data_IF_112789913527
#
_entry.id   IF_112789913527
#
_cell.length_a   1.000
_cell.length_b   1.000
_cell.length_c   1.000
_cell.angle_alpha   90.00
_cell.angle_beta   90.00
_cell.angle_gamma   90.00
#
_symmetry.space_group_name_H-M   'P 1'
#
loop_
_entity.id
_entity.type
_entity.pdbx_description
1 polymer ?
#
# COMPACT_ATOMS: atom_id res chain seq x y z
N UNK A 1 23.38 60.64 55.46
CA UNK A 1 23.24 60.53 54.60
C UNK A 1 23.83 59.29 53.79
N UNK A 2 23.04 58.19 54.34
CA UNK A 2 23.76 56.76 53.56
C UNK A 2 22.98 56.09 52.74
N UNK A 3 23.38 56.14 51.47
CA UNK A 3 22.74 55.29 50.48
C UNK A 3 22.67 53.95 50.12
N UNK A 4 21.71 53.15 50.15
CA UNK A 4 21.81 52.02 49.65
C UNK A 4 21.80 51.03 48.43
N UNK A 5 23.08 50.77 47.92
CA UNK A 5 22.86 50.03 46.61
C UNK A 5 22.00 48.84 46.71
N UNK A 6 20.57 48.44 45.99
CA UNK A 6 20.02 47.36 45.88
C UNK A 6 20.45 46.65 44.32
N UNK A 7 21.06 45.60 45.00
CA UNK A 7 21.57 44.81 44.05
C UNK A 7 20.39 44.10 43.21
N UNK A 8 20.15 44.05 42.35
CA UNK A 8 18.79 43.31 41.12
C UNK A 8 19.71 42.28 40.87
N UNK A 9 19.24 40.96 40.97
CA UNK A 9 19.72 39.60 40.89
C UNK A 9 19.07 39.33 39.52
N UNK A 10 18.91 39.10 38.53
CA UNK A 10 18.46 38.44 36.87
C UNK A 10 18.76 36.91 36.98
N UNK A 11 17.71 36.17 37.30
CA UNK A 11 17.94 35.16 36.86
C UNK A 11 17.10 34.60 35.00
N UNK A 12 18.30 34.56 34.54
CA UNK A 12 18.16 34.01 33.19
C UNK A 12 17.91 32.28 33.80
N UNK A 13 16.97 32.09 33.45
CA UNK A 13 15.64 30.92 33.01
C UNK A 13 16.30 30.63 31.40
N UNK A 14 17.04 29.81 31.39
CA UNK A 14 16.71 28.84 30.24
C UNK A 14 16.28 28.15 29.82
N UNK A 15 15.72 28.23 28.87
CA UNK A 15 14.70 27.26 28.42
C UNK A 15 15.15 26.24 27.13
N UNK A 16 15.42 25.11 27.97
CA UNK A 16 15.96 23.72 27.62
C UNK A 16 14.59 23.67 26.29
N UNK A 17 15.13 24.36 24.91
CA UNK A 17 14.63 23.48 23.85
C UNK A 17 14.57 21.81 23.63
N UNK A 18 14.04 21.37 23.84
CA UNK A 18 14.40 19.47 23.64
C UNK A 18 14.41 19.90 21.79
N UNK A 19 14.88 19.24 21.62
CA UNK A 19 15.19 19.05 20.24
C UNK A 19 14.64 17.71 19.52
N UNK A 20 13.27 17.63 19.49
CA UNK A 20 12.15 16.02 19.15
C UNK A 20 13.26 16.08 18.13
N UNK A 21 13.50 14.76 17.92
CA UNK A 21 13.91 14.15 17.04
C UNK A 21 13.29 13.86 15.46
N UNK A 22 13.47 15.11 14.52
CA UNK A 22 12.54 14.72 13.36
C UNK A 22 12.68 13.36 12.59
N UNK A 23 12.34 12.66 12.62
CA UNK A 23 11.99 11.03 12.14
C UNK A 23 11.91 11.84 10.50
N UNK A 24 12.74 11.82 9.43
CA UNK A 24 12.31 12.09 8.39
C UNK A 24 11.58 11.41 7.79
N UNK A 25 10.33 11.95 6.86
CA UNK A 25 9.21 11.43 6.61
C UNK A 25 9.63 10.09 5.34
N UNK A 26 10.74 10.24 4.94
CA UNK A 26 11.55 9.41 4.02
C UNK A 26 12.08 8.19 4.38
N UNK A 27 12.18 7.57 5.73
CA UNK A 27 12.81 6.56 5.90
C UNK A 27 12.18 5.41 6.32
N UNK A 28 11.08 4.79 5.14
CA UNK A 28 10.90 3.60 5.60
C UNK A 28 10.99 2.27 5.89
N UNK A 29 12.44 2.44 6.44
CA UNK A 29 13.19 1.50 6.83
C UNK A 29 12.09 0.65 8.15
N UNK A 30 11.65 2.31 8.80
CA UNK A 30 11.07 1.93 10.32
C UNK A 30 9.16 1.84 9.92
N UNK A 31 8.84 2.07 9.10
CA UNK A 31 7.49 2.26 8.22
C UNK A 31 6.88 0.69 8.61
N UNK A 32 6.10 0.43 9.42
CA UNK A 32 4.96 -0.38 9.47
C UNK A 32 4.15 -0.06 8.57
N UNK A 33 4.37 -1.06 7.65
CA UNK A 33 2.90 -0.92 6.53
C UNK A 33 1.50 -0.90 6.54
N UNK A 34 0.80 0.00 5.94
CA UNK A 34 -0.66 -0.34 6.32
C UNK A 34 -1.05 -1.31 5.04
N UNK A 35 -1.71 -2.20 5.88
CA UNK A 35 -1.95 -3.14 5.26
C UNK A 35 -3.33 -3.15 4.20
N UNK A 36 -3.77 -3.68 3.23
CA UNK A 36 -5.17 -3.17 2.46
C UNK A 36 -4.86 -4.83 1.72
N UNK A 37 -6.61 -5.45 2.40
CA UNK A 37 -6.72 -6.75 1.76
C UNK A 37 -7.75 -6.55 0.43
N UNK A 38 -7.59 -7.16 -0.95
CA UNK A 38 -8.83 -6.92 -2.21
C UNK A 38 -8.32 -8.69 -2.43
N UNK A 39 -9.86 -9.32 -1.98
CA UNK A 39 -10.30 -10.37 -2.82
C UNK A 39 -10.45 -10.20 -4.12
N UNK A 40 -9.58 -10.83 -5.07
CA UNK A 40 -9.84 -11.28 -6.27
C UNK A 40 -10.65 -12.43 -6.77
N UNK A 41 -12.24 -11.80 -6.73
CA UNK A 41 -12.61 -12.83 -7.13
C UNK A 41 -13.62 -13.37 -5.67
N UNK A 42 -14.53 -14.04 -5.86
CA UNK A 42 -15.55 -14.68 -4.37
C UNK A 42 -16.07 -15.92 -5.37
N UNK A 43 -16.92 -16.89 -4.50
CA UNK A 43 -17.52 -17.88 -5.49
C UNK A 43 -18.34 -17.73 -6.40
N UNK A 44 -18.43 -17.91 -7.30
CA UNK A 44 -19.40 -17.75 -8.95
C UNK A 44 -19.17 -16.08 -8.95
N UNK A 45 -18.27 -15.35 -8.26
CA UNK A 45 -18.20 -14.04 -9.10
C UNK A 45 -16.92 -13.47 -9.05
N UNK A 46 -17.15 -12.71 -10.49
CA UNK A 46 -15.89 -11.83 -11.18
C UNK A 46 -16.05 -10.14 -10.24
N UNK A 47 -15.01 -10.00 -9.46
CA UNK A 47 -15.32 -9.07 -8.20
C UNK A 47 -13.56 -8.53 -7.86
N UNK A 48 -13.45 -7.08 -7.66
CA UNK A 48 -12.51 -6.97 -6.58
C UNK A 48 -13.30 -6.68 -5.51
N UNK A 49 -12.67 -7.09 -4.12
CA UNK A 49 -13.56 -6.38 -2.80
C UNK A 49 -12.60 -6.10 -1.94
N UNK A 50 -12.64 -4.88 -1.50
CA UNK A 50 -13.19 -3.66 -2.27
C UNK A 50 -12.73 -3.54 -3.61
N UNK A 51 -13.47 -2.38 -4.67
CA UNK A 51 -13.43 -2.27 -5.79
C UNK A 51 -12.75 -0.91 -6.23
N UNK A 52 -12.93 0.17 -4.63
CA UNK A 52 -12.56 1.22 -4.49
C UNK A 52 -11.43 1.22 -3.52
N UNK A 53 -10.21 1.68 -3.88
CA UNK A 53 -9.07 1.87 -3.13
C UNK A 53 -8.60 3.39 -2.72
N UNK A 54 -8.05 3.42 -1.62
CA UNK A 54 -7.80 4.68 -0.92
C UNK A 54 -6.10 4.75 -1.02
N UNK A 55 -5.30 5.19 -1.40
CA UNK A 55 -4.06 5.59 -0.50
C UNK A 55 -3.71 7.16 -0.11
N UNK A 56 -2.39 6.92 0.60
CA UNK A 56 -1.90 8.54 1.00
C UNK A 56 -0.72 8.66 0.66
N UNK A 57 -0.12 9.89 -0.57
CA UNK A 57 1.42 9.60 -0.57
C UNK A 57 2.31 9.48 0.26
N UNK A 58 3.19 9.01 -0.13
CA UNK A 58 4.56 9.10 1.44
C UNK A 58 4.06 7.84 1.95
N UNK A 59 3.32 7.11 2.42
CA UNK A 59 2.77 6.28 3.30
C UNK A 59 3.10 4.55 2.78
N UNK A 60 3.86 3.76 3.27
CA UNK A 60 4.55 2.41 3.55
C UNK A 60 2.88 2.07 3.23
N UNK A 61 2.46 0.76 2.34
CA UNK A 61 1.61 -0.19 2.10
C UNK A 61 2.27 -1.43 1.97
N UNK A 62 1.21 -2.39 2.24
CA UNK A 62 1.49 -3.41 1.69
C UNK A 62 0.03 -4.11 1.87
N UNK A 63 -0.18 -4.01 0.23
CA UNK A 63 -1.33 -4.32 -0.56
C UNK A 63 -1.44 -6.13 -0.82
N UNK A 64 -2.31 -6.72 -0.29
CA UNK A 64 -2.23 -8.43 -0.06
C UNK A 64 -3.57 -8.37 -1.18
N UNK A 65 -3.26 -8.97 -2.01
CA UNK A 65 -4.21 -9.93 -3.08
C UNK A 65 -4.29 -11.16 -2.88
N UNK A 66 -5.12 -11.14 -2.85
CA UNK A 66 -5.83 -12.76 -2.30
C UNK A 66 -6.92 -13.29 -3.38
N UNK A 67 -6.81 -14.34 -3.91
CA UNK A 67 -7.71 -15.32 -4.44
C UNK A 67 -8.52 -16.02 -3.94
N UNK A 68 -10.07 -15.92 -3.85
CA UNK A 68 -10.81 -16.91 -3.01
C UNK A 68 -11.60 -17.57 -3.97
N UNK A 69 -11.51 -17.78 -5.45
CA UNK A 69 -12.25 -17.62 -5.84
C UNK A 69 -11.89 -19.44 -6.87
N UNK A 70 -12.24 -20.00 -7.70
CA UNK A 70 -11.91 -21.46 -8.40
C UNK A 70 -11.30 -20.77 -9.84
N UNK A 71 -11.46 -19.52 -10.20
CA UNK A 71 -10.77 -19.12 -11.35
C UNK A 71 -9.48 -17.77 -11.15
N UNK A 72 -8.28 -18.04 -12.22
CA UNK A 72 -7.48 -17.06 -12.14
C UNK A 72 -8.07 -15.54 -11.85
N UNK A 73 -7.29 -14.69 -11.51
CA UNK A 73 -7.67 -13.20 -11.76
C UNK A 73 -6.36 -11.90 -11.50
N UNK A 74 -6.46 -11.58 -12.69
CA UNK A 74 -5.38 -10.36 -12.31
C UNK A 74 -5.63 -8.80 -11.94
N UNK A 75 -4.65 -8.35 -11.24
CA UNK A 75 -4.96 -6.99 -10.60
C UNK A 75 -3.85 -6.37 -11.64
N UNK A 76 -4.78 -5.73 -12.64
CA UNK A 76 -3.76 -4.78 -13.80
C UNK A 76 -4.20 -3.20 -13.45
N UNK A 77 -3.62 -2.53 -13.09
CA UNK A 77 -3.57 -0.99 -13.57
C UNK A 77 -2.11 -0.13 -14.13
N UNK A 78 -2.09 0.19 -15.44
CA UNK A 78 -1.22 0.79 -15.55
C UNK A 78 -1.13 1.47 -15.07
N UNK A 79 -1.81 2.96 -14.75
CA UNK A 79 -1.85 4.42 -14.42
C UNK A 79 -1.70 4.21 -12.82
N UNK A 80 -1.74 2.86 -12.09
CA UNK A 80 -1.71 2.81 -10.92
C UNK A 80 -0.43 2.67 -10.53
N UNK A 81 0.57 1.66 -11.79
CA UNK A 81 1.91 1.02 -11.46
C UNK A 81 2.68 2.12 -12.23
N UNK A 82 2.47 3.41 -12.33
CA UNK A 82 2.83 4.51 -12.61
C UNK A 82 3.19 5.76 -11.48
N UNK A 83 2.13 6.02 -10.73
CA UNK A 83 1.59 6.44 -9.78
C UNK A 83 2.43 5.86 -8.25
N UNK A 84 2.92 4.71 -8.48
CA UNK A 84 3.70 3.85 -7.47
C UNK A 84 5.35 3.89 -6.91
N UNK A 85 6.11 3.96 -6.44
CA UNK A 85 7.02 2.85 -6.17
C UNK A 85 6.98 1.68 -5.74
N UNK A 86 7.08 0.54 -6.35
CA UNK A 86 6.92 -0.61 -5.77
C UNK A 86 8.55 -1.31 -5.12
N UNK A 87 8.21 -1.42 -4.08
CA UNK A 87 9.39 -2.11 -3.21
C UNK A 87 9.74 -3.24 -3.56
N UNK A 88 8.35 -4.34 -4.27
CA UNK A 88 8.57 -5.23 -3.91
C UNK A 88 7.32 -6.26 -3.82
N UNK A 89 7.20 -7.21 -4.84
CA UNK A 89 6.17 -7.82 -5.10
C UNK A 89 6.41 -9.40 -4.78
N UNK A 90 5.50 -10.41 -3.48
CA UNK A 90 6.13 -11.54 -3.61
C UNK A 90 4.70 -12.42 -2.96
N UNK A 91 5.27 -13.67 -3.28
CA UNK A 91 4.40 -14.57 -3.21
C UNK A 91 4.70 -15.51 -2.43
N UNK A 92 3.64 -15.60 -1.33
CA UNK A 92 4.11 -15.82 0.32
C UNK A 92 2.88 -17.21 0.63
N UNK A 93 3.75 -18.32 0.99
CA UNK A 93 2.88 -19.51 1.53
C UNK A 93 2.79 -19.67 2.84
N UNK A 94 1.79 -20.05 3.43
CA UNK A 94 1.74 -20.76 4.56
C UNK A 94 2.43 -22.07 5.04
N UNK A 95 3.52 -22.29 5.54
CA UNK A 95 4.49 -24.07 6.20
C UNK A 95 4.38 -23.75 7.27
N UNK A 96 3.62 -24.67 7.89
CA UNK A 96 3.52 -25.04 9.03
C UNK A 96 3.41 -23.23 10.18
N UNK A 97 2.14 -22.74 9.97
CA UNK A 97 1.71 -21.65 10.61
C UNK A 97 2.82 -20.57 10.30
N UNK A 98 3.84 -20.60 9.69
CA UNK A 98 4.76 -19.52 9.21
C UNK A 98 4.61 -19.69 7.62
N UNK A 99 5.00 -17.48 7.53
CA UNK A 99 4.80 -17.48 6.24
C UNK A 99 6.02 -17.62 5.88
N UNK A 100 6.40 -18.50 4.45
CA UNK A 100 7.17 -18.58 3.57
C UNK A 100 7.26 -18.14 2.11
N UNK A 101 8.03 -17.08 2.00
CA UNK A 101 8.29 -15.83 0.67
C UNK A 101 8.68 -17.28 -0.56
N UNK A 102 7.96 -17.63 -1.41
CA UNK A 102 8.37 -18.30 -2.82
C UNK A 102 9.12 -17.32 -3.58
N UNK A 103 8.78 -16.47 -3.90
CA UNK A 103 9.28 -15.15 -5.31
C UNK A 103 9.06 -14.65 -4.84
N UNK A 104 9.89 -13.15 -5.06
CA UNK A 104 10.34 -12.27 -4.52
C UNK A 104 10.45 -10.91 -6.10
N UNK A 105 9.63 -10.00 -6.53
CA UNK A 105 10.05 -9.69 -7.52
C UNK A 105 10.01 -8.03 -7.32
N UNK A 106 11.40 -7.00 -7.99
CA UNK A 106 11.18 -5.70 -7.67
C UNK A 106 11.06 -5.00 -8.93
N UNK A 107 10.70 -3.68 -9.41
CA UNK A 107 10.45 -2.52 -10.23
C UNK A 107 8.94 -2.45 -10.76
N UNK A 108 8.99 -1.88 -11.72
CA UNK A 108 7.25 -1.43 -12.10
C UNK A 108 6.69 -2.62 -12.34
N UNK A 109 5.65 -2.95 -11.91
CA UNK A 109 4.41 -4.31 -11.94
C UNK A 109 3.30 -3.79 -11.78
N UNK A 110 3.05 -3.87 -13.83
CA UNK A 110 1.70 -3.39 -13.71
C UNK A 110 0.47 -4.56 -13.65
N UNK A 111 0.92 -5.71 -13.43
CA UNK A 111 -0.55 -6.64 -13.35
C UNK A 111 0.42 -8.03 -12.56
N UNK A 112 -0.62 -8.14 -11.36
CA UNK A 112 -0.19 -9.29 -10.83
C UNK A 112 -1.35 -10.42 -10.88
N UNK A 113 -1.02 -11.54 -11.21
CA UNK A 113 -1.75 -12.74 -11.59
C UNK A 113 -1.92 -13.82 -10.44
N UNK A 114 -2.80 -14.35 -9.63
CA UNK A 114 -3.01 -14.89 -7.95
C UNK A 114 -4.00 -16.25 -8.57
N UNK A 115 -3.53 -16.89 -8.74
CA UNK A 115 -4.35 -17.99 -8.95
C UNK A 115 -5.21 -18.51 -7.85
N UNK A 116 -6.28 -19.61 -7.71
CA UNK A 116 -7.06 -20.03 -6.85
C UNK A 116 -6.41 -20.71 -5.57
N UNK A 117 -6.68 -20.01 -4.55
CA UNK A 117 -6.30 -20.15 -2.75
C UNK A 117 -4.89 -19.83 -2.92
N UNK A 118 -4.41 -18.57 -3.94
CA UNK A 118 -3.06 -18.13 -3.27
C UNK A 118 -3.24 -16.69 -3.17
N UNK A 119 -2.34 -16.14 -2.63
CA UNK A 119 -1.73 -14.59 -2.21
C UNK A 119 -0.70 -14.10 -3.01
N UNK A 120 -0.68 -12.99 -3.45
CA UNK A 120 0.49 -11.94 -3.08
C UNK A 120 0.50 -10.84 -2.72
N UNK A 121 1.33 -9.98 -2.02
CA UNK A 121 2.02 -9.28 -1.34
C UNK A 121 2.86 -8.11 -1.96
N UNK A 122 1.93 -7.05 -2.42
CA UNK A 122 2.50 -5.85 -2.94
C UNK A 122 2.94 -4.72 -1.98
N UNK A 123 4.15 -4.61 -1.63
CA UNK A 123 4.60 -3.95 -0.80
C UNK A 123 4.90 -2.17 -2.19
N UNK A 124 4.57 -1.19 -1.48
CA UNK A 124 4.52 0.03 -2.65
C UNK A 124 4.25 1.18 -1.21
N UNK A 125 5.05 2.32 -2.14
CA UNK A 125 4.40 3.59 -1.81
C UNK A 125 4.01 4.29 -3.15
N UNK A 126 2.94 5.25 -2.48
CA UNK A 126 2.36 5.92 -3.77
C UNK A 126 3.17 7.37 -3.51
N UNK A 127 3.28 7.86 -4.99
CA UNK A 127 4.67 8.62 -5.07
C UNK A 127 3.78 10.36 -5.76
N UNK A 128 2.80 9.72 -6.40
CA UNK A 128 1.70 10.44 -7.53
C UNK A 128 0.55 10.60 -6.83
N UNK A 129 -0.31 11.57 -6.26
CA UNK A 129 -1.53 11.50 -6.18
C UNK A 129 -2.34 11.67 -7.56
N UNK A 130 -3.77 11.44 -7.20
CA UNK A 130 -4.57 11.13 -8.64
C UNK A 130 -5.47 10.03 -8.47
N UNK A 131 -6.48 9.85 -9.43
CA UNK A 131 -7.47 9.12 -9.57
C UNK A 131 -7.10 8.69 -10.77
N UNK A 132 -7.42 6.63 -10.38
CA UNK A 132 -7.53 6.17 -11.97
C UNK A 132 -8.77 4.83 -11.51
N UNK A 133 -9.67 4.51 -13.14
CA UNK A 133 -10.33 3.77 -12.94
C UNK A 133 -10.38 2.60 -14.11
N UNK A 134 -8.82 2.50 -14.30
CA UNK A 134 -8.29 1.60 -15.18
C UNK A 134 -8.12 0.05 -14.20
N UNK A 135 -8.28 -0.48 -13.15
CA UNK A 135 -8.21 -1.19 -12.47
C UNK A 135 -8.88 -2.44 -13.05
N UNK A 136 -8.80 -3.69 -13.22
CA UNK A 136 -9.30 -4.78 -14.19
C UNK A 136 -8.78 -5.94 -14.25
N UNK A 137 -9.78 -7.35 -14.35
CA UNK A 137 -9.31 -8.30 -14.80
C UNK A 137 -9.55 -8.41 -16.33
N UNK A 138 -8.09 -8.44 -17.27
CA UNK A 138 -8.59 -9.24 -18.27
C UNK A 138 -8.75 -10.73 -18.81
N UNK A 139 -8.71 -11.49 -17.90
CA UNK A 139 -9.08 -12.71 -18.05
C UNK A 139 -10.71 -13.39 -18.91
N UNK A 140 -10.17 -13.66 -20.14
CA UNK A 140 -11.43 -13.96 -20.45
C UNK A 140 -12.14 -15.37 -20.26
N UNK A 141 -13.52 -15.52 -20.27
CA UNK A 141 -14.27 -16.46 -19.87
C UNK A 141 -14.13 -17.28 -21.49
N UNK A 142 -15.08 -18.61 -20.41
CA UNK A 142 -15.15 -19.47 -22.26
C UNK A 142 -15.68 -19.06 -22.86
N UNK A 143 -16.77 -17.86 -22.47
CA UNK A 143 -18.02 -17.45 -22.96
C UNK A 143 -17.49 -16.12 -23.87
N UNK A 144 -16.18 -16.04 -24.27
CA UNK A 144 -15.57 -15.07 -24.98
C UNK A 144 -15.59 -13.47 -24.16
N UNK A 145 -16.36 -13.17 -22.82
CA UNK A 145 -16.63 -12.14 -22.15
C UNK A 145 -15.07 -12.24 -21.25
N UNK A 146 -14.36 -11.00 -21.35
CA UNK A 146 -13.24 -10.58 -20.04
C UNK A 146 -14.32 -10.57 -18.73
N UNK A 147 -13.34 -11.06 -17.86
CA UNK A 147 -14.02 -10.73 -16.49
C UNK A 147 -14.45 -9.34 -15.88
N UNK A 148 -13.56 -8.57 -16.20
CA UNK A 148 -13.93 -7.52 -16.98
C UNK A 148 -14.83 -7.09 -17.30
N UNK A 149 -15.81 -7.51 -18.50
CA UNK A 149 -17.08 -7.36 -19.25
C UNK A 149 -17.94 -7.42 -17.71
N UNK A 150 -17.42 -8.75 -17.49
CA UNK A 150 -18.63 -9.16 -16.61
C UNK A 150 -18.64 -8.36 -14.77
N UNK A 151 -17.57 -7.44 -15.20
CA UNK A 151 -17.94 -6.08 -13.60
C UNK A 151 -16.95 -6.53 -12.71
N UNK A 152 -15.50 -7.57 -13.20
CA UNK A 152 -14.17 -7.14 -12.19
C UNK A 152 -13.54 -5.88 -12.50
N UNK A 153 -14.08 -4.81 -12.61
CA UNK A 153 -13.47 -3.30 -12.77
C UNK A 153 -13.54 -2.48 -11.10
N UNK A 154 -12.30 -1.85 -10.87
CA UNK A 154 -12.27 -0.98 -9.37
C UNK A 154 -11.69 0.79 -9.76
N UNK A 155 -11.98 1.20 -9.14
CA UNK A 155 -11.28 2.97 -8.67
C UNK A 155 -10.06 2.89 -8.06
N UNK A 156 -8.87 3.56 -7.95
CA UNK A 156 -7.90 3.42 -7.31
C UNK A 156 -7.94 5.17 -6.77
N UNK A 157 -7.87 5.71 -5.94
CA UNK A 157 -7.50 7.34 -5.26
C UNK A 157 -6.37 7.53 -4.63
N UNK A 158 -5.57 7.84 -4.82
CA UNK A 158 -4.09 8.67 -4.14
C UNK A 158 -4.44 9.78 -3.36
N UNK A 159 -4.47 9.98 -2.25
CA UNK A 159 -4.44 11.70 -2.08
C UNK A 159 -3.00 11.77 -1.39
#
# INVERSE_FOLDING_TARGET
MRFAFRVITATLAGAILGSAAGYAAGDLSRQQPIEITVDLGKPGQHVFAPNQLKFETGKLYKLILRNQSADPHYFTSHNFSQMVWTRKVQVVQTRDGKPVTLAEFKGAIREVEVYPGHAAEWWLVPVQAGRTADLRCGITGKDGKSHADLGMVGEIVIE
#
